data_IF_647582119048
#
_entry.id   IF_647582119048
#
_cell.length_a   1.000
_cell.length_b   1.000
_cell.length_c   1.000
_cell.angle_alpha   90.00
_cell.angle_beta   90.00
_cell.angle_gamma   90.00
#
_symmetry.space_group_name_H-M   'P 1'
#
loop_
_entity.id
_entity.type
_entity.pdbx_description
1 polymer ?
#
# COMPACT_ATOMS: atom_id res chain seq x y z
N UNK A 1 5.70 -17.00 -5.64
CA UNK A 1 4.47 -15.93 -6.99
C UNK A 1 3.96 -17.31 -7.66
N UNK A 2 3.60 -16.67 -8.65
CA UNK A 2 2.49 -17.34 -9.58
C UNK A 2 1.20 -17.74 -8.93
N UNK A 3 1.10 -16.94 -7.52
CA UNK A 3 -0.17 -17.47 -7.17
C UNK A 3 -0.77 -15.89 -5.53
N UNK A 4 -2.16 -16.43 -5.38
CA UNK A 4 -2.24 -15.23 -4.17
C UNK A 4 -1.59 -15.90 -3.09
N UNK A 5 -1.54 -14.86 -1.83
CA UNK A 5 -0.75 -15.17 -0.58
C UNK A 5 -1.76 -15.87 0.07
N UNK A 6 -1.01 -16.84 0.99
CA UNK A 6 -1.77 -17.75 1.87
C UNK A 6 -2.96 -17.63 2.77
N UNK A 7 -2.81 -16.48 3.12
CA UNK A 7 -3.63 -15.85 4.02
C UNK A 7 -5.29 -15.13 3.65
N UNK A 8 -4.53 -15.10 1.86
CA UNK A 8 -6.20 -14.92 1.19
C UNK A 8 -6.74 -16.08 1.29
N UNK A 9 -6.08 -17.03 0.63
CA UNK A 9 -6.96 -17.99 0.01
C UNK A 9 -7.24 -18.79 1.26
N UNK A 10 -7.52 -18.94 2.73
CA UNK A 10 -7.84 -19.26 4.05
C UNK A 10 -8.78 -18.35 3.86
N UNK A 11 -8.66 -16.78 4.14
CA UNK A 11 -10.48 -16.12 4.36
C UNK A 11 -10.93 -16.19 3.25
N UNK A 12 -10.69 -15.87 2.18
CA UNK A 12 -12.12 -16.25 1.02
C UNK A 12 -12.41 -17.55 0.46
N UNK A 13 -11.31 -18.39 0.47
CA UNK A 13 -12.16 -19.66 0.02
C UNK A 13 -12.15 -19.77 -1.40
N UNK A 14 -13.61 -20.47 -1.71
CA UNK A 14 -13.91 -20.70 -2.75
C UNK A 14 -14.23 -19.90 -3.04
N UNK A 15 -14.47 -17.92 -2.83
CA UNK A 15 -14.91 -17.20 -3.49
C UNK A 15 -13.72 -16.52 -4.33
N UNK A 16 -12.07 -17.02 -4.17
CA UNK A 16 -10.71 -16.27 -4.90
C UNK A 16 -11.07 -17.87 -5.59
N UNK A 17 -10.80 -16.89 -7.14
CA UNK A 17 -10.58 -17.68 -8.28
C UNK A 17 -8.92 -18.36 -8.17
N UNK A 18 -8.98 -19.86 -8.89
CA UNK A 18 -7.40 -20.49 -8.53
C UNK A 18 -7.53 -20.86 -10.16
N UNK A 19 -6.03 -20.71 -10.34
CA UNK A 19 -5.00 -20.60 -11.38
C UNK A 19 -4.59 -21.82 -11.70
N UNK A 20 -5.08 -22.21 -12.85
CA UNK A 20 -4.46 -23.03 -13.28
C UNK A 20 -2.51 -22.90 -13.52
N UNK A 21 -2.22 -24.39 -13.33
CA UNK A 21 -0.43 -24.56 -13.48
C UNK A 21 -0.08 -23.93 -14.89
N UNK A 22 -0.35 -23.57 -15.95
CA UNK A 22 -0.20 -22.53 -17.42
C UNK A 22 -0.48 -21.51 -16.78
N UNK A 23 -1.06 -20.77 -16.16
CA UNK A 23 -1.91 -19.31 -15.45
C UNK A 23 -0.96 -19.42 -14.35
N UNK A 24 -0.39 -19.93 -13.63
CA UNK A 24 0.56 -19.99 -12.80
C UNK A 24 1.95 -19.25 -13.46
N UNK A 25 2.28 -20.74 -14.45
CA UNK A 25 3.51 -20.24 -14.97
C UNK A 25 3.89 -18.64 -15.55
N UNK A 26 2.78 -18.49 -16.53
CA UNK A 26 2.44 -17.46 -17.47
C UNK A 26 2.39 -15.81 -15.93
N UNK A 27 1.99 -16.01 -15.43
CA UNK A 27 1.87 -14.86 -14.43
C UNK A 27 3.42 -14.35 -13.21
N UNK A 28 3.78 -15.45 -13.37
CA UNK A 28 4.73 -15.56 -12.68
C UNK A 28 6.14 -15.09 -13.25
N UNK A 29 6.67 -13.51 -12.97
CA UNK A 29 7.48 -12.90 -12.91
C UNK A 29 7.08 -11.87 -14.10
N UNK A 30 5.74 -11.96 -14.84
CA UNK A 30 5.45 -10.81 -15.91
C UNK A 30 5.47 -9.64 -16.03
N UNK A 31 6.16 -9.03 -15.10
CA UNK A 31 6.51 -8.03 -14.71
C UNK A 31 8.51 -7.61 -14.57
N UNK A 32 9.12 -6.40 -15.55
CA UNK A 32 9.65 -6.01 -15.94
C UNK A 32 10.63 -5.49 -14.51
N UNK A 33 9.17 -4.58 -14.26
CA UNK A 33 9.35 -4.16 -12.64
C UNK A 33 8.31 -2.94 -12.39
N UNK A 34 8.18 -2.20 -11.03
CA UNK A 34 6.94 -2.41 -10.28
C UNK A 34 6.67 -0.67 -10.11
N UNK A 35 5.74 -0.55 -10.49
CA UNK A 35 4.84 1.19 -10.50
C UNK A 35 4.56 0.77 -8.93
N UNK A 36 4.78 1.65 -8.30
CA UNK A 36 4.55 2.20 -6.76
C UNK A 36 3.71 3.61 -6.86
N UNK A 37 2.45 3.11 -6.12
CA UNK A 37 1.50 4.58 -6.33
C UNK A 37 1.76 4.43 -4.78
N UNK A 38 2.31 6.31 -4.17
CA UNK A 38 2.21 6.03 -2.35
C UNK A 38 1.69 7.36 -1.99
N UNK A 39 0.36 7.57 -1.04
CA UNK A 39 0.23 8.49 -0.62
C UNK A 39 0.11 8.90 1.15
N UNK A 40 0.23 7.96 1.57
CA UNK A 40 -0.34 7.65 3.35
C UNK A 40 0.15 6.51 3.91
N UNK A 41 0.41 6.51 5.34
CA UNK A 41 0.37 5.50 6.21
C UNK A 41 -0.32 5.53 7.08
N UNK A 42 -1.16 4.62 7.01
CA UNK A 42 -2.23 4.34 8.56
C UNK A 42 -1.51 3.19 9.51
N UNK A 43 -2.12 3.27 10.67
CA UNK A 43 -1.99 2.30 11.65
C UNK A 43 -3.61 1.22 11.35
N UNK A 44 -2.87 0.56 11.75
CA UNK A 44 -3.91 -0.47 11.61
C UNK A 44 -4.63 -1.66 12.95
N UNK A 45 -5.37 -1.92 13.59
CA UNK A 45 -5.69 -2.81 14.59
C UNK A 45 -6.32 -4.19 14.07
N UNK A 46 -6.44 -5.19 14.77
CA UNK A 46 -7.32 -6.26 14.63
C UNK A 46 -9.08 -5.65 14.70
N UNK A 47 -9.67 -6.33 14.05
CA UNK A 47 -10.93 -5.89 14.25
C UNK A 47 -11.93 -6.72 14.73
N UNK A 48 -12.99 -6.55 16.06
CA UNK A 48 -13.39 -7.29 16.82
C UNK A 48 -14.79 -8.04 15.77
N UNK A 49 -14.60 -9.29 15.68
CA UNK A 49 -15.84 -9.82 14.82
C UNK A 49 -16.71 -9.40 15.19
N UNK A 50 -17.74 -8.76 14.67
CA UNK A 50 -19.17 -8.49 14.45
C UNK A 50 -20.01 -9.61 14.34
N UNK A 51 -20.48 -10.08 16.12
CA UNK A 51 -21.08 -10.61 16.01
C UNK A 51 -23.05 -10.81 15.27
N UNK A 52 -22.63 -10.42 14.03
CA UNK A 52 -23.90 -10.30 13.46
C UNK A 52 -24.64 -11.57 13.37
N UNK A 53 -26.20 -11.52 13.50
CA UNK A 53 -27.27 -12.59 12.96
C UNK A 53 -27.33 -12.74 11.46
N UNK A 54 -27.16 -11.82 10.93
CA UNK A 54 -27.33 -11.85 9.35
C UNK A 54 -26.51 -12.99 8.31
N UNK A 55 -26.24 -12.70 7.65
CA UNK A 55 -24.99 -13.30 6.47
C UNK A 55 -24.14 -12.50 6.82
N UNK A 56 -22.66 -12.69 7.10
CA UNK A 56 -21.81 -11.87 7.43
C UNK A 56 -21.31 -11.28 6.04
N UNK A 57 -21.38 -9.87 5.97
CA UNK A 57 -21.17 -9.31 5.07
C UNK A 57 -20.00 -9.45 4.32
N UNK A 58 -19.73 -10.19 3.31
CA UNK A 58 -18.60 -10.56 2.98
C UNK A 58 -17.87 -9.34 1.62
N UNK A 59 -17.55 -8.50 2.24
CA UNK A 59 -17.12 -7.65 1.40
C UNK A 59 -15.24 -7.26 1.93
N UNK A 60 -14.66 -6.43 1.49
CA UNK A 60 -12.92 -6.21 1.40
C UNK A 60 -12.79 -5.90 3.27
N UNK A 61 -13.49 -5.25 3.66
CA UNK A 61 -13.51 -4.60 5.05
C UNK A 61 -13.64 -5.91 6.07
N UNK A 62 -15.08 -6.44 5.35
CA UNK A 62 -14.87 -7.75 6.75
C UNK A 62 -13.68 -8.80 6.77
N UNK A 63 -13.56 -9.07 5.16
CA UNK A 63 -12.40 -9.93 4.78
C UNK A 63 -10.56 -9.45 5.07
N UNK A 64 -10.57 -8.25 5.04
CA UNK A 64 -9.43 -7.33 5.55
C UNK A 64 -9.06 -7.57 6.83
N UNK A 65 -10.49 -7.98 8.22
CA UNK A 65 -10.16 -8.34 9.16
C UNK A 65 -8.88 -7.26 10.35
N UNK A 66 -9.32 -6.17 9.68
CA UNK A 66 -8.59 -4.98 10.30
C UNK A 66 -9.29 -3.62 10.08
N UNK A 67 -9.44 -2.53 11.29
CA UNK A 67 -9.71 -1.26 11.58
C UNK A 67 -8.33 -0.19 11.04
N UNK A 68 -9.25 0.51 10.32
CA UNK A 68 -7.53 1.59 9.80
C UNK A 68 -7.92 2.43 11.13
N UNK A 69 -6.56 3.31 11.50
CA UNK A 69 -6.85 4.41 12.76
C UNK A 69 -5.67 5.37 11.25
N UNK A 70 -6.09 6.81 11.41
CA UNK A 70 -6.08 7.56 10.43
C UNK A 70 -4.85 8.11 12.04
N UNK A 71 -3.46 9.05 11.14
CA UNK A 71 -2.58 9.86 12.59
C UNK A 71 -3.34 10.93 12.39
N UNK A 72 -3.38 11.82 13.59
CA UNK A 72 -3.26 13.33 13.12
C UNK A 72 -4.61 13.39 12.74
N UNK A 73 -4.65 14.31 11.70
CA UNK A 73 -6.03 14.90 11.48
C UNK A 73 -6.12 14.41 10.30
N UNK A 74 -4.89 13.15 9.54
CA UNK A 74 -5.35 12.25 8.40
C UNK A 74 -6.62 12.06 8.45
N UNK A 75 -6.73 11.88 6.98
CA UNK A 75 -8.45 11.51 6.27
C UNK A 75 -7.94 10.55 4.85
N UNK A 76 -8.83 9.89 4.56
CA UNK A 76 -8.68 9.50 3.16
C UNK A 76 -8.25 10.56 1.94
N UNK A 77 -8.67 11.91 2.15
CA UNK A 77 -8.38 12.89 1.14
C UNK A 77 -7.52 13.80 1.96
N UNK A 78 -6.82 13.57 3.07
CA UNK A 78 -6.31 14.93 3.45
C UNK A 78 -5.16 14.04 4.44
N UNK A 79 -3.76 14.03 4.25
CA UNK A 79 -2.65 13.55 5.38
C UNK A 79 -1.23 14.65 5.47
N UNK A 80 -0.86 13.82 6.71
CA UNK A 80 0.03 14.08 7.37
C UNK A 80 1.49 13.65 6.28
N UNK A 81 2.02 14.60 6.09
CA UNK A 81 3.67 14.02 5.87
C UNK A 81 4.69 12.75 7.00
N UNK A 82 4.36 11.82 6.26
CA UNK A 82 5.01 10.08 6.61
C UNK A 82 5.78 9.74 5.20
N UNK A 83 6.98 10.29 5.23
CA UNK A 83 8.09 9.93 4.01
C UNK A 83 8.64 8.46 4.82
N UNK A 84 8.85 7.78 6.07
CA UNK A 84 9.34 6.91 6.65
C UNK A 84 8.08 5.66 5.89
N UNK A 85 7.13 5.52 5.97
CA UNK A 85 5.76 5.04 5.26
C UNK A 85 6.44 4.36 3.85
N UNK A 86 7.02 5.15 2.89
CA UNK A 86 7.17 4.99 1.79
C UNK A 86 8.67 4.36 1.58
N UNK A 87 10.01 4.34 2.48
CA UNK A 87 11.21 3.89 3.00
C UNK A 87 10.48 2.40 3.19
N UNK A 88 9.49 1.86 4.10
CA UNK A 88 9.19 1.27 4.87
C UNK A 88 8.55 0.46 3.54
N UNK A 89 7.61 0.57 2.75
CA UNK A 89 7.27 -0.31 1.72
C UNK A 89 8.37 -0.70 0.70
N UNK A 90 9.43 0.22 0.21
CA UNK A 90 10.48 -0.11 -0.95
C UNK A 90 11.02 -1.02 0.21
N UNK A 91 11.99 -1.05 1.27
CA UNK A 91 12.25 -2.07 2.16
C UNK A 91 11.46 -3.19 2.34
N UNK A 92 10.25 -2.93 2.12
CA UNK A 92 9.74 -4.72 2.18
C UNK A 92 9.50 -5.40 0.99
N UNK A 93 9.44 -4.47 -0.39
CA UNK A 93 9.73 -4.94 -1.30
C UNK A 93 10.75 -5.39 -1.72
N UNK A 94 11.91 -4.68 -1.21
CA UNK A 94 13.35 -5.32 -1.67
C UNK A 94 13.25 -6.39 -0.92
N UNK A 95 12.86 -6.52 0.56
CA UNK A 95 13.65 -7.89 1.22
C UNK A 95 12.47 -9.09 0.79
N UNK A 96 11.09 -8.91 0.34
CA UNK A 96 10.15 -10.28 0.11
C UNK A 96 9.95 -10.60 -1.36
N UNK A 97 10.34 -9.76 -1.93
CA UNK A 97 9.40 -9.59 -3.70
C UNK A 97 11.10 -9.69 -5.05
N UNK A 98 12.27 -9.86 -4.11
CA UNK A 98 13.14 -9.74 -4.77
C UNK A 98 13.80 -8.76 -5.17
N UNK A 99 13.55 -7.95 -4.79
CA UNK A 99 14.37 -6.26 -4.75
C UNK A 99 13.85 -6.04 -6.58
N UNK A 100 12.82 -5.85 -7.00
CA UNK A 100 12.59 -5.23 -8.85
C UNK A 100 12.97 -4.26 -8.78
N UNK A 101 13.08 -3.73 -9.56
CA UNK A 101 13.13 -2.14 -10.39
C UNK A 101 11.66 -1.41 -10.09
N UNK A 102 11.63 -0.15 -8.88
CA UNK A 102 10.76 0.09 -8.83
C UNK A 102 10.68 1.57 -9.72
N UNK A 103 9.63 1.80 -9.83
CA UNK A 103 9.27 3.19 -10.02
C UNK A 103 7.80 4.19 -9.31
N UNK A 104 8.29 5.25 -8.85
CA UNK A 104 7.51 6.01 -8.12
C UNK A 104 6.12 6.77 -9.27
N UNK A 105 5.42 5.87 -9.24
CA UNK A 105 4.13 6.56 -10.45
C UNK A 105 3.35 7.55 -9.89
N UNK A 106 2.67 7.61 -8.48
CA UNK A 106 2.17 8.55 -8.13
C UNK A 106 2.65 8.88 -5.98
N UNK A 107 2.80 10.26 -6.40
CA UNK A 107 2.99 10.71 -4.70
C UNK A 107 2.89 11.99 -4.61
N UNK A 108 1.84 12.73 -3.60
CA UNK A 108 1.72 14.18 -3.42
C UNK A 108 0.78 14.45 -2.54
N UNK A 109 0.86 15.66 -2.52
CA UNK A 109 -0.07 16.15 -1.29
C UNK A 109 -1.22 16.94 -1.72
N UNK A 110 -2.68 16.33 -1.95
CA UNK A 110 -3.87 17.57 -1.85
C UNK A 110 -3.57 19.12 -1.06
N UNK A 111 -3.76 20.16 -1.57
CA UNK A 111 -4.05 21.42 -1.26
C UNK A 111 -5.82 21.99 -1.33
N UNK A 112 -6.23 23.03 -0.91
CA UNK A 112 -7.36 23.28 -1.01
C UNK A 112 -7.59 24.31 -2.35
N UNK A 113 -8.61 23.92 -3.33
CA UNK A 113 -8.58 24.58 -4.81
C UNK A 113 -7.83 25.91 -4.45
N UNK A 114 -8.59 26.76 -3.48
CA UNK A 114 -8.36 28.57 -3.31
C UNK A 114 -7.20 28.84 -2.80
N UNK A 115 -6.22 27.31 -2.03
CA UNK A 115 -5.06 27.98 -1.43
C UNK A 115 -4.28 28.88 -2.40
N UNK A 116 -3.20 29.36 -1.38
CA UNK A 116 -2.24 30.64 -2.17
C UNK A 116 -1.62 29.97 -3.22
N UNK A 117 -0.77 30.11 -4.12
CA UNK A 117 0.53 29.82 -4.63
C UNK A 117 1.60 29.73 -4.01
N UNK A 118 1.91 30.10 -3.04
CA UNK A 118 2.68 29.63 -1.58
C UNK A 118 2.40 28.21 -1.31
N UNK A 119 2.84 27.18 -2.09
CA UNK A 119 2.44 25.97 -1.25
C UNK A 119 3.65 25.30 -0.41
N UNK A 120 4.06 25.52 0.85
CA UNK A 120 5.04 25.19 1.47
C UNK A 120 4.68 24.07 1.93
N UNK A 121 3.63 23.38 2.19
CA UNK A 121 3.52 21.92 2.71
C UNK A 121 3.54 21.27 1.60
N UNK A 122 3.17 21.47 0.25
CA UNK A 122 3.38 20.13 -0.50
C UNK A 122 5.47 20.71 -1.08
N UNK A 123 5.70 21.09 -1.09
CA UNK A 123 7.33 21.42 -1.05
C UNK A 123 7.97 20.49 0.04
N UNK A 124 7.30 20.58 1.77
CA UNK A 124 8.18 20.05 2.51
C UNK A 124 7.70 18.35 2.48
N UNK A 125 6.25 17.97 1.58
CA UNK A 125 5.56 16.99 1.91
C UNK A 125 6.71 16.55 0.35
N UNK A 126 7.10 16.90 -0.83
CA UNK A 126 7.89 16.21 -1.39
C UNK A 126 9.45 16.30 -1.32
N UNK A 127 10.01 17.07 -0.48
CA UNK A 127 11.12 16.60 0.11
C UNK A 127 11.22 15.20 0.95
N UNK A 128 10.32 15.42 2.10
CA UNK A 128 10.52 14.65 3.12
C UNK A 128 10.23 13.02 2.12
N UNK A 129 9.73 13.32 0.93
CA UNK A 129 9.58 11.65 0.16
C UNK A 129 10.21 11.53 -0.68
N UNK A 130 11.24 12.63 -1.30
CA UNK A 130 12.38 12.50 -2.06
C UNK A 130 13.24 11.74 -0.81
N UNK A 131 13.70 12.17 0.51
CA UNK A 131 14.68 12.04 1.27
C UNK A 131 14.54 10.38 1.47
N UNK A 132 13.33 9.59 1.78
CA UNK A 132 12.80 8.36 1.62
C UNK A 132 13.46 7.56 1.02
N UNK A 133 12.65 8.04 -0.42
CA UNK A 133 13.48 7.40 -1.52
C UNK A 133 14.95 7.25 -1.97
N UNK A 134 15.96 8.31 -1.59
CA UNK A 134 17.09 8.36 -0.97
C UNK A 134 17.85 7.50 -0.40
N UNK A 135 16.99 7.44 1.20
CA UNK A 135 17.13 6.42 2.29
C UNK A 135 17.43 5.28 1.28
N UNK A 136 16.35 4.68 1.22
CA UNK A 136 15.92 3.31 0.31
C UNK A 136 17.17 3.31 -0.59
N UNK A 137 17.59 3.47 -1.81
CA UNK A 137 18.35 3.78 -2.66
C UNK A 137 19.55 3.38 -1.61
N UNK A 138 19.69 4.69 -1.06
CA UNK A 138 21.03 3.86 0.01
C UNK A 138 21.46 2.99 0.88
N UNK A 139 19.88 2.50 0.94
CA UNK A 139 20.06 0.76 1.32
C UNK A 139 19.76 -0.22 0.37
N UNK A 140 19.87 -0.26 -1.16
CA UNK A 140 19.54 -0.97 -1.95
C UNK A 140 18.72 -1.18 -2.54
N UNK A 141 17.86 -0.65 -2.18
CA UNK A 141 16.54 -0.91 -3.25
C UNK A 141 17.04 -0.54 -4.69
N UNK A 142 16.12 -0.86 -5.60
CA UNK A 142 16.43 -0.68 -6.91
C UNK A 142 15.26 0.07 -7.73
#
# INVERSE_FOLDING_TARGET
FGDYPEVMKRILGSRLPVFTEEESEQVRGSSDFVGIIHYMTVYVKNSKPTLSPLPTRQDFFADMGAETLFIGNSTFFTWDIMPWGLESVLEYLKQNYNNPPIYILENGLPLKHDSTLQDSERVEYTQGYIGAMLNAIKNGSD
#
